data_IF_316872966601
#
_entry.id   IF_316872966601
#
_cell.length_a   1.000
_cell.length_b   1.000
_cell.length_c   1.000
_cell.angle_alpha   90.00
_cell.angle_beta   90.00
_cell.angle_gamma   90.00
#
_symmetry.space_group_name_H-M   'P 1'
#
loop_
_entity.id
_entity.type
_entity.pdbx_description
1 polymer ?
#
# COMPACT_ATOMS: atom_id res chain seq x y z
N UNK A 1 -56.84 2.52 -55.33
CA UNK A 1 -56.64 3.96 -54.05
C UNK A 1 -56.91 3.14 -52.43
N UNK A 2 -57.30 1.86 -52.59
CA UNK A 2 -57.32 1.35 -51.14
C UNK A 2 -56.01 0.56 -50.88
N UNK A 3 -55.35 -0.07 -52.04
CA UNK A 3 -54.41 -0.41 -51.56
C UNK A 3 -53.06 0.27 -50.69
N UNK A 4 -52.70 1.40 -51.60
CA UNK A 4 -51.53 2.76 -51.27
C UNK A 4 -51.59 3.72 -49.86
N UNK A 5 -52.85 3.83 -49.47
CA UNK A 5 -53.43 4.05 -48.54
C UNK A 5 -52.76 3.15 -47.39
N UNK A 6 -53.36 1.32 -47.26
CA UNK A 6 -52.87 0.14 -46.56
C UNK A 6 -51.31 0.13 -46.65
N UNK A 7 -51.20 0.31 -47.64
CA UNK A 7 -49.54 0.62 -47.49
C UNK A 7 -48.38 1.41 -47.18
N UNK A 8 -49.23 2.66 -47.17
CA UNK A 8 -48.69 3.65 -46.65
C UNK A 8 -48.93 3.83 -45.20
N UNK A 9 -50.25 2.97 -44.53
CA UNK A 9 -50.09 3.53 -43.06
C UNK A 9 -49.29 1.92 -42.29
N UNK A 10 -48.80 0.96 -43.40
CA UNK A 10 -48.23 0.40 -42.75
C UNK A 10 -46.29 0.87 -42.74
N UNK A 11 -45.98 0.95 -43.50
CA UNK A 11 -45.16 1.61 -43.38
C UNK A 11 -44.16 2.80 -42.16
N UNK A 12 -45.59 3.65 -42.25
CA UNK A 12 -45.79 4.93 -41.47
C UNK A 12 -45.80 3.79 -40.04
N UNK A 13 -46.43 2.53 -39.80
CA UNK A 13 -46.05 2.29 -38.42
C UNK A 13 -44.65 1.50 -38.39
N UNK A 14 -44.56 1.34 -39.28
CA UNK A 14 -42.74 0.42 -39.24
C UNK A 14 -42.02 1.14 -38.83
N UNK A 15 -42.00 2.78 -39.39
CA UNK A 15 -41.18 4.05 -39.22
C UNK A 15 -41.32 4.05 -37.80
N UNK A 16 -42.23 4.12 -37.26
CA UNK A 16 -42.67 4.74 -35.90
C UNK A 16 -42.24 3.62 -35.26
N UNK A 17 -42.41 2.05 -34.99
CA UNK A 17 -41.83 1.53 -34.21
C UNK A 17 -40.46 1.56 -34.34
N UNK A 18 -39.56 1.57 -35.66
CA UNK A 18 -38.21 1.64 -35.69
C UNK A 18 -37.71 2.85 -34.79
N UNK A 19 -38.49 4.26 -34.98
CA UNK A 19 -37.86 5.02 -33.86
C UNK A 19 -38.11 4.71 -32.60
N UNK A 20 -39.08 3.94 -32.33
CA UNK A 20 -38.84 3.67 -30.97
C UNK A 20 -38.25 2.88 -30.15
N UNK A 21 -37.63 2.20 -31.38
CA UNK A 21 -37.01 1.08 -30.83
C UNK A 21 -35.23 1.59 -30.71
N UNK A 22 -35.03 2.35 -31.74
CA UNK A 22 -33.98 3.64 -31.39
C UNK A 22 -33.62 4.29 -30.76
N UNK A 23 -34.93 4.74 -29.73
CA UNK A 23 -35.07 5.81 -28.44
C UNK A 23 -35.12 5.34 -27.30
N UNK A 24 -34.74 3.45 -27.22
CA UNK A 24 -34.94 2.71 -25.86
C UNK A 24 -33.31 2.42 -25.69
N UNK A 25 -32.50 2.89 -26.70
CA UNK A 25 -30.89 2.66 -25.85
C UNK A 25 -30.54 3.71 -25.17
N UNK A 26 -31.12 4.24 -23.91
CA UNK A 26 -30.54 4.74 -22.89
C UNK A 26 -29.74 4.20 -22.33
N UNK A 27 -28.73 4.86 -22.44
CA UNK A 27 -27.04 4.32 -21.81
C UNK A 27 -27.51 3.53 -20.05
N UNK A 28 -27.53 2.50 -19.86
CA UNK A 28 -27.90 2.04 -18.74
C UNK A 28 -26.85 2.59 -18.07
N UNK A 29 -27.16 3.50 -17.12
CA UNK A 29 -26.34 4.33 -15.95
C UNK A 29 -26.58 2.95 -15.16
N UNK A 30 -25.01 2.90 -15.16
CA UNK A 30 -24.56 1.90 -13.97
C UNK A 30 -24.40 2.04 -12.69
N UNK A 31 -25.64 1.55 -11.77
CA UNK A 31 -25.34 1.30 -10.63
C UNK A 31 -23.97 2.13 -9.53
N UNK A 32 -23.89 1.77 -8.41
CA UNK A 32 -22.28 2.41 -7.83
C UNK A 32 -22.10 1.60 -6.93
N UNK A 33 -21.19 0.80 -6.01
CA UNK A 33 -21.53 0.37 -4.70
C UNK A 33 -20.16 1.10 -4.00
N UNK A 34 -21.40 1.55 -2.85
CA UNK A 34 -20.89 2.11 -1.96
C UNK A 34 -20.48 1.33 -0.68
N UNK A 35 -18.78 1.44 -0.36
CA UNK A 35 -18.44 0.51 0.59
C UNK A 35 -18.20 1.37 1.64
N UNK A 36 -18.51 0.66 3.09
CA UNK A 36 -18.94 2.10 3.78
C UNK A 36 -17.34 1.62 4.86
N UNK A 37 -17.13 3.37 5.88
CA UNK A 37 -15.97 3.31 6.33
C UNK A 37 -16.48 4.32 7.65
N UNK A 38 -17.80 4.37 7.67
CA UNK A 38 -18.68 4.85 9.12
C UNK A 38 -18.74 3.51 10.09
N UNK A 39 -19.33 4.31 11.39
CA UNK A 39 -19.94 3.19 12.31
C UNK A 39 -20.75 2.18 11.63
N UNK A 40 -21.16 1.68 10.73
CA UNK A 40 -22.17 0.93 9.43
C UNK A 40 -21.01 -0.31 9.68
N UNK A 41 -19.84 0.22 9.37
CA UNK A 41 -18.59 -0.49 8.79
C UNK A 41 -18.49 -1.81 10.12
N UNK A 42 -18.61 -2.71 9.59
CA UNK A 42 -17.87 -3.65 10.79
C UNK A 42 -16.54 -4.38 10.82
N UNK A 43 -16.04 -4.36 9.42
CA UNK A 43 -15.05 -4.45 9.45
C UNK A 43 -14.13 -3.39 8.24
N UNK A 44 -13.27 -2.48 9.04
CA UNK A 44 -12.58 -1.55 8.04
C UNK A 44 -11.36 -1.74 7.46
N UNK A 45 -10.40 -3.16 8.12
CA UNK A 45 -9.77 -3.65 7.31
C UNK A 45 -9.90 -3.96 6.24
N UNK A 46 -10.91 -5.24 6.15
CA UNK A 46 -11.35 -5.91 5.06
C UNK A 46 -11.84 -4.86 4.12
N UNK A 47 -12.05 -3.93 4.35
CA UNK A 47 -12.63 -2.54 3.20
C UNK A 47 -11.76 -2.07 2.76
N UNK A 48 -10.79 -1.74 3.45
CA UNK A 48 -9.10 -1.75 2.80
C UNK A 48 -8.60 -2.82 1.61
N UNK A 49 -9.01 -4.44 2.30
CA UNK A 49 -8.81 -4.90 1.19
C UNK A 49 -9.35 -5.48 -0.02
N UNK A 50 -10.78 -5.14 0.42
CA UNK A 50 -11.73 -5.05 -0.98
C UNK A 50 -11.18 -3.86 -1.90
N UNK A 51 -11.11 -3.04 -1.56
CA UNK A 51 -10.28 -1.83 -2.23
C UNK A 51 -9.11 -2.30 -3.23
N UNK A 52 -8.24 -2.90 -2.36
CA UNK A 52 -6.64 -3.19 -3.16
C UNK A 52 -7.15 -4.15 -3.64
N UNK A 53 -7.99 -5.13 -3.89
CA UNK A 53 -8.74 -6.48 -4.60
C UNK A 53 -9.28 -5.66 -5.65
N UNK A 54 -10.20 -4.07 -5.61
CA UNK A 54 -10.50 -3.90 -6.89
C UNK A 54 -9.51 -3.77 -7.61
N UNK A 55 -8.97 -3.04 -7.18
CA UNK A 55 -7.36 -2.49 -8.34
C UNK A 55 -6.77 -3.35 -8.84
N UNK A 56 -6.54 -4.79 -8.19
CA UNK A 56 -6.36 -5.67 -8.50
C UNK A 56 -6.58 -6.45 -10.14
N UNK A 57 -7.85 -6.73 -9.72
CA UNK A 57 -8.83 -6.80 -10.85
C UNK A 57 -9.43 -5.48 -12.14
N UNK A 58 -8.44 -4.49 -11.88
CA UNK A 58 -8.51 -3.75 -13.01
C UNK A 58 -9.76 -2.59 -12.88
N UNK A 59 -10.35 -2.56 -11.86
CA UNK A 59 -11.78 -2.13 -11.36
C UNK A 59 -11.54 -0.20 -10.69
N UNK A 60 -11.37 0.60 -11.81
CA UNK A 60 -11.71 1.84 -10.45
C UNK A 60 -11.94 2.01 -9.42
N UNK A 61 -11.45 2.34 -8.10
CA UNK A 61 -11.91 3.13 -7.10
C UNK A 61 -11.99 4.05 -6.56
N UNK A 62 -12.73 4.78 -6.62
CA UNK A 62 -13.19 6.06 -6.20
C UNK A 62 -12.85 6.53 -4.20
N UNK A 63 -11.65 6.71 -4.05
CA UNK A 63 -11.79 7.09 -2.06
C UNK A 63 -12.66 8.43 -1.78
N UNK A 64 -14.00 8.77 -0.93
CA UNK A 64 -14.17 9.75 -1.13
C UNK A 64 -13.89 10.21 0.57
N UNK A 65 -12.85 11.08 0.18
CA UNK A 65 -11.76 11.68 1.67
C UNK A 65 -12.98 12.37 2.83
N UNK A 66 -13.01 12.12 4.11
CA UNK A 66 -13.77 12.35 4.49
C UNK A 66 -15.76 12.33 4.67
N UNK A 67 -15.91 12.03 3.75
CA UNK A 67 -17.62 11.20 3.21
C UNK A 67 -17.19 9.44 4.43
N UNK A 68 -18.31 9.98 5.07
CA UNK A 68 -18.44 8.72 5.70
C UNK A 68 -17.18 7.55 6.40
N UNK A 69 -16.33 8.87 6.81
CA UNK A 69 -15.39 7.95 7.36
C UNK A 69 -14.24 7.62 6.06
N UNK A 70 -14.01 8.06 5.11
CA UNK A 70 -13.64 7.89 4.16
C UNK A 70 -13.66 6.72 3.04
N UNK A 71 -15.10 6.82 3.30
CA UNK A 71 -15.63 5.41 2.33
C UNK A 71 -15.10 5.43 1.02
N UNK A 72 -15.50 4.43 0.12
CA UNK A 72 -14.72 3.54 -1.22
C UNK A 72 -16.23 3.59 -2.22
N UNK A 73 -15.98 4.33 -3.52
CA UNK A 73 -16.79 3.79 -4.57
C UNK A 73 -16.53 3.06 -5.35
N UNK A 74 -16.87 2.41 -5.81
CA UNK A 74 -17.43 1.92 -7.13
C UNK A 74 -18.11 1.64 -8.00
N UNK A 75 -17.83 1.13 -9.41
CA UNK A 75 -18.83 0.60 -10.21
C UNK A 75 -19.37 -0.54 -9.85
N UNK A 76 -20.80 -0.78 -10.21
CA UNK A 76 -21.14 -2.11 -9.42
C UNK A 76 -21.72 -2.99 -10.56
N UNK A 77 -20.81 -4.45 -9.74
CA UNK A 77 -20.34 -5.33 -10.27
C UNK A 77 -21.00 -6.54 -9.67
N UNK A 78 -21.40 -7.57 -9.76
CA UNK A 78 -22.00 -8.62 -8.73
C UNK A 78 -21.15 -9.56 -8.48
N UNK A 79 -19.51 -9.41 -8.91
CA UNK A 79 -18.31 -9.51 -8.47
C UNK A 79 -17.70 -9.16 -7.08
N UNK A 80 -17.81 -7.88 -7.42
CA UNK A 80 -17.56 -6.91 -6.15
C UNK A 80 -18.44 -6.98 -4.63
N UNK A 81 -19.67 -6.77 -5.62
CA UNK A 81 -20.98 -7.41 -4.28
C UNK A 81 -20.90 -8.85 -3.45
N UNK A 82 -20.50 -9.83 -4.28
CA UNK A 82 -20.34 -11.31 -3.43
C UNK A 82 -18.56 -11.14 -3.13
N UNK A 83 -17.76 -10.42 -3.31
CA UNK A 83 -16.31 -10.68 -2.38
C UNK A 83 -16.57 -9.81 -1.26
N UNK A 84 -17.13 -8.92 -1.62
CA UNK A 84 -17.52 -7.76 -0.20
C UNK A 84 -18.51 -8.57 0.67
N UNK A 85 -19.32 -9.57 0.07
CA UNK A 85 -19.92 -10.46 1.49
C UNK A 85 -19.44 -11.31 1.71
N UNK A 86 -18.33 -11.68 1.17
CA UNK A 86 -17.17 -13.16 1.34
C UNK A 86 -16.70 -12.44 2.42
N UNK A 87 -16.39 -11.09 2.30
CA UNK A 87 -15.05 -10.46 3.10
C UNK A 87 -15.46 -10.31 4.30
N UNK A 88 -17.14 -9.99 4.48
CA UNK A 88 -17.80 -9.87 5.79
C UNK A 88 -17.97 -7.89 5.79
N UNK A 89 -17.17 -6.99 4.69
CA UNK A 89 -17.50 -6.25 4.22
C UNK A 89 -19.01 -5.13 4.06
N UNK A 90 -19.29 -4.38 4.84
CA UNK A 90 -20.98 -3.38 4.62
C UNK A 90 -21.02 -2.42 3.16
N UNK A 91 -21.86 -3.02 3.09
CA UNK A 91 -21.69 -2.04 1.70
C UNK A 91 -23.60 -1.77 1.09
N UNK A 92 -23.72 -0.42 0.64
CA UNK A 92 -24.95 -0.46 -0.65
C UNK A 92 -24.35 -0.61 -2.26
N UNK A 93 -25.43 -0.97 -2.68
CA UNK A 93 -26.02 -0.24 -3.73
C UNK A 93 -26.76 0.56 -3.99
N UNK A 94 -26.25 1.86 -4.73
CA UNK A 94 -27.00 2.73 -5.07
C UNK A 94 -26.84 3.62 -6.22
N UNK A 95 -27.92 4.17 -6.63
CA UNK A 95 -28.35 4.82 -7.88
C UNK A 95 -27.37 5.45 -8.42
N UNK A 96 -27.08 6.08 -9.82
CA UNK A 96 -26.18 7.36 -10.12
C UNK A 96 -26.82 8.66 -9.84
N UNK A 97 -27.78 8.41 -9.73
CA UNK A 97 -28.27 9.88 -8.69
C UNK A 97 -28.84 9.96 -7.26
N UNK A 98 -28.38 8.81 -6.49
CA UNK A 98 -27.72 9.10 -5.55
C UNK A 98 -25.95 9.46 -5.22
N UNK A 99 -25.08 8.80 -6.09
CA UNK A 99 -23.88 9.10 -6.51
C UNK A 99 -23.46 10.53 -6.78
N UNK A 100 -24.45 10.95 -7.86
CA UNK A 100 -24.29 12.26 -7.34
C UNK A 100 -24.93 13.22 -6.82
N UNK A 101 -25.81 13.01 -5.55
CA UNK A 101 -26.03 13.58 -4.42
C UNK A 101 -24.97 13.56 -3.37
N UNK A 102 -24.03 12.65 -3.62
CA UNK A 102 -22.91 11.93 -2.92
C UNK A 102 -21.93 12.71 -3.56
N UNK A 103 -21.67 13.15 -4.48
CA UNK A 103 -20.70 14.39 -5.05
C UNK A 103 -20.70 15.54 -4.97
N UNK A 104 -22.00 16.16 -5.15
CA UNK A 104 -22.55 17.24 -4.80
C UNK A 104 -22.51 17.92 -3.08
N UNK A 105 -22.65 16.93 -2.26
CA UNK A 105 -22.17 16.95 -0.65
C UNK A 105 -20.88 17.13 -0.44
N UNK A 106 -19.60 16.35 -1.28
CA UNK A 106 -18.43 16.20 -1.07
C UNK A 106 -18.05 17.58 -1.59
N UNK A 107 -18.47 18.80 -2.53
CA UNK A 107 -18.12 19.74 -3.46
C UNK A 107 -18.52 20.76 -2.29
N UNK A 108 -19.54 20.49 -1.54
CA UNK A 108 -19.98 21.92 -1.05
C UNK A 108 -19.33 21.68 0.34
N UNK A 109 -18.39 20.59 1.03
CA UNK A 109 -17.99 20.54 2.45
C UNK A 109 -16.27 20.49 2.29
N UNK A 110 -15.82 20.22 3.16
CA UNK A 110 -14.43 19.90 3.29
C UNK A 110 -14.21 18.43 2.82
N UNK A 111 -14.34 17.80 1.88
CA UNK A 111 -14.11 16.10 1.12
C UNK A 111 -13.56 16.63 0.11
N UNK A 112 -12.95 15.44 -0.34
CA UNK A 112 -12.59 15.57 -1.64
C UNK A 112 -12.49 13.45 -2.49
N UNK A 113 -12.42 13.18 -3.96
CA UNK A 113 -12.83 12.63 -4.22
C UNK A 113 -11.55 12.23 -4.86
N UNK A 114 -10.92 10.92 -4.53
CA UNK A 114 -9.59 11.12 -4.85
C UNK A 114 -9.49 9.56 -5.65
N UNK A 115 -9.35 9.13 -7.32
CA UNK A 115 -9.62 8.47 -7.93
C UNK A 115 -8.46 7.41 -8.05
N UNK A 116 -8.11 6.19 -7.59
CA UNK A 116 -7.29 5.01 -7.37
C UNK A 116 -7.65 4.33 -8.98
N UNK A 117 -7.13 4.03 -9.75
CA UNK A 117 -6.21 3.22 -10.67
C UNK A 117 -5.60 1.59 -10.68
N UNK A 118 -4.84 1.58 -9.77
CA UNK A 118 -3.58 0.92 -9.45
C UNK A 118 -3.34 -0.14 -8.38
N UNK A 119 -3.44 -1.55 -7.91
CA UNK A 119 -3.02 -2.08 -6.86
C UNK A 119 -1.58 -1.76 -6.61
N UNK A 120 -0.94 -0.83 -5.57
CA UNK A 120 0.27 -0.75 -5.21
C UNK A 120 0.95 -2.42 -5.10
N UNK A 121 2.12 -2.53 -5.48
CA UNK A 121 3.33 -3.37 -4.95
C UNK A 121 4.01 -3.21 -3.84
N UNK A 122 3.56 -4.19 -3.07
CA UNK A 122 4.35 -3.94 -1.83
C UNK A 122 4.96 -4.81 -1.09
N UNK A 123 6.32 -3.87 -0.82
CA UNK A 123 7.59 -4.82 0.31
C UNK A 123 7.83 -4.46 1.21
N UNK A 124 7.53 -5.01 2.69
CA UNK A 124 8.19 -5.42 3.75
C UNK A 124 9.33 -5.71 3.58
N UNK A 125 10.07 -5.07 4.54
CA UNK A 125 11.55 -5.28 5.00
C UNK A 125 11.58 -5.86 6.44
N UNK A 126 12.53 -7.28 5.86
CA UNK A 126 11.91 -7.79 7.28
C UNK A 126 13.21 -9.12 7.16
N UNK A 127 14.57 -8.46 8.21
CA UNK A 127 15.06 -10.51 8.75
C UNK A 127 14.45 -11.87 8.42
N UNK A 128 14.97 -12.42 7.95
CA UNK A 128 14.58 -13.90 7.87
C UNK A 128 13.89 -14.58 9.13
N UNK A 129 14.71 -14.16 10.05
CA UNK A 129 13.96 -15.14 11.36
C UNK A 129 13.69 -14.01 12.57
N UNK A 130 12.78 -13.58 11.66
CA UNK A 130 11.92 -12.46 12.47
C UNK A 130 10.60 -13.10 12.30
N UNK A 131 9.71 -13.22 13.86
CA UNK A 131 8.31 -13.64 13.49
C UNK A 131 6.96 -12.71 13.13
N UNK A 132 6.25 -13.27 12.38
CA UNK A 132 5.14 -12.11 12.06
C UNK A 132 4.40 -11.66 12.64
N UNK A 133 4.26 -11.95 14.37
CA UNK A 133 3.41 -11.39 15.17
C UNK A 133 3.84 -9.89 15.53
N UNK A 134 5.21 -10.09 15.41
CA UNK A 134 6.27 -8.62 15.96
C UNK A 134 6.07 -7.55 14.82
N UNK A 135 5.24 -7.42 13.82
CA UNK A 135 4.72 -6.86 12.94
C UNK A 135 3.58 -6.56 12.76
N UNK A 136 2.80 -5.23 13.45
CA UNK A 136 1.01 -4.88 13.19
C UNK A 136 1.01 -4.80 11.51
N UNK A 137 2.19 -3.98 10.81
CA UNK A 137 1.66 -3.48 9.76
C UNK A 137 1.36 -4.89 8.88
N UNK A 138 2.31 -6.07 8.56
CA UNK A 138 1.77 -7.89 8.43
C UNK A 138 1.05 -7.93 8.61
N UNK A 139 0.70 -8.24 10.16
CA UNK A 139 -0.93 -8.73 10.28
C UNK A 139 -2.02 -7.88 9.97
N UNK A 140 -1.73 -6.72 9.81
CA UNK A 140 -3.21 -5.61 9.04
C UNK A 140 -3.33 -6.13 7.59
N UNK A 141 -2.12 -6.25 6.74
CA UNK A 141 -2.05 -6.70 5.17
C UNK A 141 -2.72 -8.23 5.20
N UNK A 142 -1.86 -9.07 6.22
CA UNK A 142 -2.40 -10.35 6.31
C UNK A 142 -4.31 -10.86 6.33
N UNK A 143 -4.28 -9.83 7.49
CA UNK A 143 -5.90 -9.45 7.85
C UNK A 143 -6.53 -9.11 6.98
N UNK A 144 -6.31 -8.09 6.14
CA UNK A 144 -6.94 -7.14 4.97
C UNK A 144 -6.76 -8.19 3.67
N UNK A 145 -6.40 -9.50 3.75
CA UNK A 145 -5.79 -9.95 2.47
C UNK A 145 -5.32 -8.93 1.36
N UNK A 146 -4.25 -8.42 1.56
CA UNK A 146 -3.25 -7.47 1.13
C UNK A 146 -1.91 -8.35 0.88
N UNK A 147 -1.77 -8.56 -0.75
CA UNK A 147 -0.64 -9.45 -0.61
C UNK A 147 0.70 -8.39 -0.68
N UNK A 148 2.22 -8.81 -0.13
CA UNK A 148 3.04 -8.15 0.15
C UNK A 148 4.57 -9.14 -0.56
N UNK A 149 5.64 -9.00 -0.53
CA UNK A 149 6.65 -9.48 -0.62
C UNK A 149 7.30 -9.19 0.56
N UNK A 150 8.52 -10.36 1.29
CA UNK A 150 9.20 -9.67 2.57
C UNK A 150 10.67 -9.82 1.58
N UNK A 151 11.59 -8.59 2.07
CA UNK A 151 12.98 -7.97 1.32
C UNK A 151 13.84 -8.33 2.67
N UNK A 152 15.09 -8.31 2.60
CA UNK A 152 16.32 -7.86 3.66
C UNK A 152 17.27 -7.12 2.77
N UNK A 153 18.34 -7.03 3.45
CA UNK A 153 19.28 -6.35 3.02
C UNK A 153 20.41 -7.04 1.53
N UNK A 154 19.77 -8.64 1.49
CA UNK A 154 20.45 -9.09 -0.17
C UNK A 154 19.74 -8.70 -0.95
N UNK A 155 18.49 -8.55 -0.90
CA UNK A 155 17.37 -8.35 -2.06
C UNK A 155 17.59 -6.82 -2.51
N UNK A 156 17.74 -5.95 -0.93
CA UNK A 156 17.88 -4.56 -1.50
C UNK A 156 19.30 -4.34 -2.32
N UNK A 157 20.35 -4.77 -1.90
CA UNK A 157 21.60 -4.40 -2.56
C UNK A 157 21.55 -5.11 -3.65
N UNK A 158 20.90 -6.23 -4.22
CA UNK A 158 20.72 -6.86 -5.40
C UNK A 158 19.86 -6.31 -6.24
N UNK A 159 18.82 -5.19 -6.01
CA UNK A 159 18.18 -3.66 -6.81
C UNK A 159 16.73 -4.15 -6.81
N UNK A 160 16.15 -5.43 -5.80
CA UNK A 160 14.80 -6.11 -6.38
C UNK A 160 13.58 -4.49 -5.77
N UNK A 161 14.40 -3.52 -4.71
CA UNK A 161 13.12 -2.48 -4.64
C UNK A 161 12.67 -1.68 -5.91
N UNK A 162 12.76 -2.18 -7.42
CA UNK A 162 12.88 -1.65 -8.47
C UNK A 162 11.17 -2.54 -8.76
N UNK A 163 11.01 -3.55 -8.24
CA UNK A 163 9.61 -4.16 -8.55
C UNK A 163 8.28 -3.51 -7.60
N UNK A 164 8.50 -2.96 -6.51
CA UNK A 164 8.21 -2.76 -5.76
C UNK A 164 7.39 -1.10 -5.59
N UNK A 165 6.15 -0.56 -5.77
CA UNK A 165 5.90 0.64 -5.61
C UNK A 165 6.28 1.28 -4.09
N UNK A 166 5.75 0.05 -3.15
CA UNK A 166 5.97 1.02 -1.56
C UNK A 166 6.99 -0.09 -0.87
N UNK A 167 7.29 0.08 -0.15
CA UNK A 167 8.59 -0.57 0.95
C UNK A 167 8.35 0.20 2.59
N UNK A 168 7.83 -1.17 3.48
CA UNK A 168 7.80 -0.76 4.63
C UNK A 168 8.70 -1.12 5.38
N UNK A 169 9.22 -0.27 6.28
CA UNK A 169 10.33 -0.43 7.48
C UNK A 169 9.39 -0.94 8.72
N UNK A 170 10.03 -1.59 9.46
CA UNK A 170 9.73 -1.73 11.36
C UNK A 170 10.92 -2.01 11.61
N UNK A 171 11.14 -1.76 13.38
CA UNK A 171 12.13 -1.92 14.29
C UNK A 171 13.06 -2.46 13.72
N UNK A 172 13.55 -1.60 12.45
CA UNK A 172 15.11 -1.56 11.95
C UNK A 172 16.50 -1.06 12.61
N UNK A 173 17.38 -1.29 12.81
CA UNK A 173 18.43 0.03 12.60
C UNK A 173 19.38 -0.32 12.23
N UNK A 174 19.35 1.21 11.04
CA UNK A 174 20.69 1.17 10.17
C UNK A 174 21.85 1.83 10.55
N UNK A 175 22.17 2.14 11.38
CA UNK A 175 23.33 2.31 12.10
C UNK A 175 24.15 1.24 12.57
N UNK A 176 23.75 -0.07 12.49
CA UNK A 176 24.69 -1.38 12.69
C UNK A 176 25.36 -1.05 14.43
N UNK A 177 24.62 -0.39 15.32
CA UNK A 177 24.64 -1.02 16.69
C UNK A 177 24.13 -1.86 17.55
N UNK A 178 22.78 -2.83 16.61
CA UNK A 178 22.22 -3.79 16.94
C UNK A 178 21.03 -3.45 17.81
N UNK A 179 20.58 -2.00 17.76
CA UNK A 179 19.22 -1.03 18.55
C UNK A 179 20.04 -0.96 19.81
N UNK A 180 19.40 -0.53 20.56
CA UNK A 180 19.32 0.13 21.88
C UNK A 180 19.52 -1.58 22.78
N UNK A 181 19.72 -2.82 22.94
CA UNK A 181 19.39 -3.51 23.36
C UNK A 181 20.86 -3.79 23.98
N UNK A 182 22.04 -3.33 23.95
CA UNK A 182 23.25 -3.82 24.18
C UNK A 182 23.72 -3.10 25.52
N UNK A 183 23.01 -2.34 26.16
CA UNK A 183 23.14 -1.91 27.82
C UNK A 183 22.13 -2.89 28.63
N UNK A 184 21.65 -3.49 28.33
CA UNK A 184 20.38 -4.86 28.81
C UNK A 184 20.94 -5.80 28.53
N UNK A 185 21.15 -6.02 27.42
CA UNK A 185 21.26 -7.48 26.78
C UNK A 185 22.49 -8.13 26.58
N UNK A 186 23.45 -7.29 26.13
CA UNK A 186 24.99 -7.76 25.67
C UNK A 186 25.26 -9.32 25.80
N UNK A 187 25.01 -9.42 27.32
CA UNK A 187 25.51 -10.69 28.11
C UNK A 187 24.47 -12.17 27.24
N UNK A 188 23.16 -11.42 27.09
CA UNK A 188 22.24 -12.95 26.63
C UNK A 188 22.44 -13.53 25.09
N UNK A 189 21.94 -14.71 25.30
CA UNK A 189 22.44 -15.28 23.98
C UNK A 189 21.85 -15.33 22.97
N UNK A 190 20.67 -14.48 22.63
CA UNK A 190 19.45 -13.99 21.78
C UNK A 190 20.21 -12.95 20.90
N UNK A 191 20.91 -12.12 21.68
CA UNK A 191 21.95 -11.32 21.59
C UNK A 191 22.70 -11.22 20.76
N UNK A 192 24.19 -12.09 21.80
CA UNK A 192 25.26 -12.22 21.15
C UNK A 192 24.93 -13.37 19.44
N UNK A 193 24.11 -14.20 19.85
CA UNK A 193 23.61 -14.98 18.14
C UNK A 193 23.44 -13.83 16.86
N UNK A 194 22.37 -12.68 17.35
CA UNK A 194 22.25 -11.61 16.60
C UNK A 194 22.79 -11.08 16.25
N UNK A 195 23.96 -10.37 16.68
CA UNK A 195 25.43 -10.12 16.65
C UNK A 195 26.09 -10.73 15.82
N UNK A 196 26.44 -11.80 15.85
CA UNK A 196 27.03 -12.85 15.19
C UNK A 196 26.59 -13.24 13.69
N UNK A 197 24.89 -13.38 13.58
CA UNK A 197 24.79 -13.27 12.63
C UNK A 197 24.54 -12.12 11.97
N UNK A 198 24.31 -11.31 12.24
CA UNK A 198 24.70 -9.63 11.15
C UNK A 198 25.99 -9.72 10.82
N UNK A 199 27.25 -9.71 11.61
CA UNK A 199 28.63 -9.72 11.26
C UNK A 199 28.25 -10.97 9.94
N UNK A 200 28.18 -12.21 10.33
CA UNK A 200 28.52 -13.40 9.20
C UNK A 200 27.42 -12.86 7.91
N UNK A 201 26.42 -12.23 7.82
CA UNK A 201 26.12 -11.52 6.84
C UNK A 201 26.34 -10.50 6.21
N UNK A 202 27.26 -9.32 6.80
CA UNK A 202 28.24 -8.48 6.32
C UNK A 202 29.33 -9.07 5.58
N UNK A 203 30.36 -10.03 6.26
CA UNK A 203 30.97 -10.50 5.43
C UNK A 203 30.65 -11.47 4.54
N UNK A 204 29.28 -12.25 4.29
CA UNK A 204 28.54 -13.08 3.19
C UNK A 204 28.68 -11.96 2.24
N UNK A 205 27.99 -10.58 2.30
CA UNK A 205 28.26 -9.48 1.37
C UNK A 205 29.47 -8.55 0.69
N UNK A 206 30.10 -9.37 1.70
CA UNK A 206 31.62 -8.07 1.08
C UNK A 206 32.02 -6.68 2.32
N UNK A 207 31.17 -7.22 3.29
CA UNK A 207 31.35 -5.53 3.99
C UNK A 207 32.00 -6.16 5.00
N UNK A 208 33.46 -5.46 5.59
CA UNK A 208 34.12 -5.44 6.64
C UNK A 208 32.83 -5.14 8.10
N UNK A 209 32.25 -4.13 7.95
CA UNK A 209 31.48 -3.99 9.40
C UNK A 209 29.72 -4.23 9.06
N UNK A 210 29.02 -4.53 10.08
CA UNK A 210 27.82 -4.27 9.78
C UNK A 210 26.91 -2.92 9.74
N UNK A 211 27.85 -1.64 10.01
CA UNK A 211 27.59 -0.28 9.84
C UNK A 211 27.41 -0.40 8.27
N UNK A 212 28.85 -0.65 7.54
CA UNK A 212 29.18 -0.53 6.59
C UNK A 212 27.78 -0.66 5.44
N UNK A 213 27.25 -2.49 5.51
CA UNK A 213 26.40 -2.96 5.50
C UNK A 213 25.68 -2.08 5.51
N UNK A 214 24.64 -1.52 6.63
CA UNK A 214 23.58 -0.82 6.36
C UNK A 214 23.52 0.53 6.19
N UNK A 215 24.85 1.16 5.95
CA UNK A 215 24.83 2.09 4.90
C UNK A 215 24.65 2.47 4.20
N UNK A 216 25.44 1.45 2.92
CA UNK A 216 24.80 0.68 1.56
C UNK A 216 23.78 0.03 1.82
N UNK A 217 22.64 -0.43 2.21
CA UNK A 217 20.81 -0.67 2.08
C UNK A 217 20.33 0.83 2.42
N UNK A 218 20.58 1.34 3.20
CA UNK A 218 20.00 2.77 3.39
C UNK A 218 20.22 3.51 2.23
N UNK A 219 21.41 3.80 1.54
CA UNK A 219 21.65 4.67 0.28
C UNK A 219 20.26 3.86 -0.77
N UNK A 220 20.41 2.55 -1.12
CA UNK A 220 19.91 2.17 -1.96
C UNK A 220 18.23 2.22 -1.46
N UNK A 221 17.86 2.30 -0.33
CA UNK A 221 16.19 2.46 -0.08
C UNK A 221 16.03 4.19 -0.40
N UNK A 222 17.65 4.93 -0.50
CA UNK A 222 17.71 6.50 -0.78
C UNK A 222 17.39 6.69 -2.02
N UNK A 223 17.92 5.48 -2.94
CA UNK A 223 17.67 5.69 -4.54
C UNK A 223 16.14 5.04 -5.04
N UNK A 224 16.27 4.80 -4.13
CA UNK A 224 14.34 4.13 -4.60
C UNK A 224 13.56 4.42 -4.61
N UNK A 225 13.66 5.90 -2.98
CA UNK A 225 12.91 6.81 -3.13
C UNK A 225 13.10 7.99 -4.01
N UNK A 226 14.19 8.32 -4.45
CA UNK A 226 14.63 9.45 -5.31
C UNK A 226 14.02 8.89 -6.37
N UNK A 227 13.96 7.87 -6.93
CA UNK A 227 13.21 6.92 -7.97
C UNK A 227 11.99 6.73 -8.16
N UNK A 228 10.87 7.39 -7.17
CA UNK A 228 9.33 8.17 -7.19
C UNK A 228 8.77 6.60 -6.15
N UNK A 229 9.89 5.41 -5.34
CA UNK A 229 9.49 4.81 -4.65
C UNK A 229 8.82 5.29 -2.97
N UNK A 230 7.78 4.53 -2.53
CA UNK A 230 7.05 5.10 -1.56
C UNK A 230 7.81 4.49 -0.40
N UNK A 231 8.12 5.22 1.12
CA UNK A 231 8.65 4.61 1.76
C UNK A 231 7.67 4.64 3.21
N UNK A 232 7.11 3.87 3.64
CA UNK A 232 7.27 3.97 5.67
C UNK A 232 7.77 3.32 6.18
N UNK A 233 7.82 4.24 7.16
CA UNK A 233 9.28 4.13 8.19
C UNK A 233 8.30 4.18 9.41
N UNK A 234 8.42 3.17 10.39
CA UNK A 234 8.07 3.66 11.85
C UNK A 234 8.86 3.12 12.50
N UNK A 235 8.99 3.30 13.73
CA UNK A 235 9.08 3.73 15.29
C UNK A 235 10.83 3.81 14.93
N UNK A 236 11.68 2.79 15.50
CA UNK A 236 13.47 3.07 15.16
C UNK A 236 13.93 3.13 13.51
N UNK A 237 13.19 2.92 13.38
CA UNK A 237 13.44 2.67 11.31
C UNK A 237 13.77 4.01 10.70
N UNK A 238 12.89 5.24 11.10
CA UNK A 238 13.16 6.20 10.75
C UNK A 238 14.07 6.89 11.01
N UNK A 239 14.26 6.59 12.47
CA UNK A 239 15.55 7.37 12.95
C UNK A 239 16.96 7.01 12.27
N UNK A 240 16.90 5.69 12.45
CA UNK A 240 17.75 5.15 12.48
C UNK A 240 18.42 5.09 10.76
N UNK A 241 17.49 5.31 10.22
CA UNK A 241 17.87 5.28 9.04
C UNK A 241 18.05 6.72 7.88
N UNK A 242 17.62 7.95 8.91
CA UNK A 242 17.97 8.88 8.57
C UNK A 242 19.63 9.42 9.14
N UNK A 243 19.72 8.72 10.42
CA UNK A 243 21.00 8.63 11.09
C UNK A 243 22.33 8.24 10.31
N UNK A 244 21.93 6.81 9.35
CA UNK A 244 22.92 6.15 8.77
C UNK A 244 23.01 7.13 7.38
N UNK A 245 22.19 7.60 6.81
CA UNK A 245 22.43 8.52 5.47
C UNK A 245 22.99 9.86 6.09
N UNK A 246 22.63 10.37 7.52
CA UNK A 246 23.95 11.53 7.68
C UNK A 246 24.99 11.27 8.10
N UNK A 247 25.59 9.90 8.56
CA UNK A 247 26.86 9.34 8.64
C UNK A 247 27.57 8.42 7.91
N UNK A 248 27.06 8.48 6.57
CA UNK A 248 27.09 8.12 5.19
C UNK A 248 28.43 7.66 4.79
N UNK A 249 29.40 8.53 5.21
CA UNK A 249 31.62 8.94 5.23
C UNK A 249 31.73 9.02 6.29
N UNK A 250 31.31 8.95 7.72
CA UNK A 250 31.65 8.82 8.88
C UNK A 250 31.31 7.54 9.51
N UNK A 251 32.57 7.55 10.16
CA UNK A 251 32.23 6.43 11.43
C UNK A 251 31.77 6.89 13.00
N UNK A 252 30.81 6.80 13.32
CA UNK A 252 29.94 7.17 14.43
C UNK A 252 29.59 5.60 15.16
N UNK A 253 30.03 4.70 14.96
CA UNK A 253 29.45 3.57 15.58
C UNK A 253 30.76 3.35 17.27
N UNK A 254 30.33 3.33 18.46
CA UNK A 254 31.05 3.32 19.52
C UNK A 254 31.97 1.46 19.59
N UNK A 255 33.43 1.27 20.00
CA UNK A 255 33.93 0.37 20.81
C UNK A 255 33.32 -1.04 20.92
N UNK A 256 31.81 -0.17 21.36
CA UNK A 256 31.38 -1.83 22.23
C UNK A 256 30.93 -2.61 21.02
N UNK A 257 30.34 -1.97 20.09
CA UNK A 257 29.41 -2.02 18.80
C UNK A 257 29.80 -3.60 17.78
N UNK A 258 31.95 -2.37 17.10
CA UNK A 258 32.27 -3.19 16.64
C UNK A 258 34.39 -3.37 16.73
N UNK A 259 34.17 -2.58 17.84
CA UNK A 259 35.85 -2.93 18.77
C UNK A 259 36.93 -2.04 18.29
N UNK A 260 36.76 -0.90 17.20
CA UNK A 260 37.36 0.22 17.01
C UNK A 260 36.49 1.41 17.32
N UNK A 261 37.13 2.87 17.97
CA UNK A 261 36.56 3.91 18.21
C UNK A 261 36.27 4.41 17.15
N UNK A 262 34.96 5.33 16.78
CA UNK A 262 34.18 6.50 16.38
C UNK A 262 35.42 7.09 15.91
N UNK A 263 35.08 7.84 14.49
CA UNK A 263 36.08 8.62 14.06
C UNK A 263 35.51 10.55 15.39
N UNK A 264 36.83 10.97 15.64
CA UNK A 264 37.26 11.88 16.90
C UNK A 264 36.42 13.08 16.67
N UNK A 265 36.09 13.13 15.04
CA UNK A 265 35.27 14.86 14.66
C UNK A 265 34.14 14.14 14.24
N UNK A 266 33.58 12.91 14.23
CA UNK A 266 32.40 12.64 14.06
C UNK A 266 31.04 13.54 13.48
N UNK A 267 30.96 14.39 14.58
CA UNK A 267 30.08 15.97 14.79
C UNK A 267 29.88 17.01 13.77
N UNK A 268 31.53 17.28 13.22
CA UNK A 268 31.97 18.52 12.74
C UNK A 268 31.67 18.11 11.26
N UNK A 269 31.03 17.06 10.54
CA UNK A 269 31.19 16.10 9.25
C UNK A 269 30.01 15.92 8.69
#
# INVERSE_FOLDING_TARGET
MIFSRIFNQLVLRIVIAGLILIGSVGGAFADRILIYMDLNQTDHLKAYGLAYWCLGQGFNVEWLLNYRGGSFMVDARDIIAKKATIMGVSFSVISEGEAASIYRTIEEENMEVVLLEKAPAIAVYVPPDREPWDDAVRLALDYAEIPYDVVYDEEVLAGKLDEYDWLHLHHEDFTGQYGKFYASYHNADWYKKRVAKSEALAHKLGFAKVSELKKAVARKIKDYVARGGFLFAMCSATDSYDIALAAENVDIVDTVFDGDPPDPNYQEK
#
